data_IF_544779980782
#
_entry.id   IF_544779980782
#
_cell.length_a   1.000
_cell.length_b   1.000
_cell.length_c   1.000
_cell.angle_alpha   90.00
_cell.angle_beta   90.00
_cell.angle_gamma   90.00
#
_symmetry.space_group_name_H-M   'P 1'
#
loop_
_entity.id
_entity.type
_entity.pdbx_description
1 polymer ?
#
# COMPACT_ATOMS: atom_id res chain seq x y z
N UNK A 1 54.17 -58.40 -4.27
CA UNK A 1 53.19 -57.17 -5.05
C UNK A 1 51.95 -57.11 -4.42
N UNK A 2 51.00 -56.42 -3.19
CA UNK A 2 49.77 -56.03 -3.52
C UNK A 2 48.87 -55.17 -3.04
N UNK A 3 47.74 -55.30 -4.54
CA UNK A 3 47.61 -54.08 -5.19
C UNK A 3 46.44 -53.59 -4.24
N UNK A 4 46.59 -52.58 -3.52
CA UNK A 4 45.30 -51.54 -2.93
C UNK A 4 43.97 -51.88 -3.70
N UNK A 5 43.08 -52.12 -3.09
CA UNK A 5 41.60 -51.98 -4.11
C UNK A 5 40.90 -50.71 -4.23
N UNK A 6 40.86 -50.40 -5.44
CA UNK A 6 40.04 -48.57 -5.75
C UNK A 6 38.90 -49.01 -5.25
N UNK A 7 38.48 -48.16 -4.29
CA UNK A 7 37.02 -47.70 -4.03
C UNK A 7 36.74 -47.07 -5.03
N UNK A 8 35.29 -47.17 -5.73
CA UNK A 8 34.47 -46.16 -6.97
C UNK A 8 34.03 -45.06 -6.04
N UNK A 9 34.77 -43.93 -6.50
CA UNK A 9 34.52 -42.39 -6.47
C UNK A 9 33.30 -41.96 -6.69
N UNK A 10 32.32 -41.82 -5.13
CA UNK A 10 31.53 -40.94 -5.10
C UNK A 10 31.75 -39.83 -5.74
N UNK A 11 31.03 -39.98 -7.07
CA UNK A 11 31.00 -38.01 -7.86
C UNK A 11 29.79 -37.38 -7.09
N UNK A 12 30.29 -36.26 -6.88
CA UNK A 12 29.00 -35.47 -6.07
C UNK A 12 28.71 -34.63 -6.86
N UNK A 13 27.83 -33.89 -7.33
CA UNK A 13 27.45 -33.01 -8.36
C UNK A 13 28.22 -31.81 -8.76
N UNK A 14 28.48 -31.39 -9.14
CA UNK A 14 29.41 -30.16 -9.55
C UNK A 14 28.77 -28.51 -9.24
N UNK A 15 28.59 -27.76 -8.40
CA UNK A 15 27.45 -26.75 -8.17
C UNK A 15 27.17 -26.25 -9.95
N UNK A 16 26.00 -25.91 -9.86
CA UNK A 16 24.84 -25.93 -10.72
C UNK A 16 25.21 -24.12 -11.30
N UNK A 17 25.46 -23.78 -12.72
CA UNK A 17 25.84 -22.93 -13.03
C UNK A 17 24.51 -21.60 -13.06
N UNK A 18 24.59 -20.67 -12.31
CA UNK A 18 23.70 -19.87 -11.76
C UNK A 18 23.51 -19.16 -13.13
N UNK A 19 22.44 -18.81 -13.84
CA UNK A 19 22.11 -17.62 -14.90
C UNK A 19 22.64 -16.17 -14.42
N UNK A 20 23.76 -15.69 -14.84
CA UNK A 20 24.04 -14.31 -14.34
C UNK A 20 23.20 -12.87 -15.42
N UNK A 21 22.31 -13.22 -16.13
CA UNK A 21 21.61 -12.62 -17.23
C UNK A 21 20.96 -11.28 -16.25
N UNK A 22 21.24 -9.90 -16.51
CA UNK A 22 20.12 -8.53 -16.10
C UNK A 22 18.80 -9.39 -15.96
N UNK A 23 18.08 -9.93 -16.59
CA UNK A 23 16.63 -10.35 -16.80
C UNK A 23 16.81 -11.59 -15.39
N UNK A 24 17.87 -12.78 -15.95
CA UNK A 24 17.64 -13.91 -14.20
C UNK A 24 17.73 -12.50 -12.76
N UNK A 25 18.62 -12.14 -12.66
CA UNK A 25 18.88 -11.06 -11.12
C UNK A 25 17.91 -10.44 -11.27
N UNK A 26 17.17 -9.89 -12.08
CA UNK A 26 15.78 -8.70 -12.00
C UNK A 26 14.76 -10.15 -11.71
N UNK A 27 14.28 -11.02 -11.64
CA UNK A 27 13.67 -12.36 -11.36
C UNK A 27 14.00 -12.64 -10.36
N UNK A 28 14.97 -13.14 -9.50
CA UNK A 28 15.61 -13.05 -8.40
C UNK A 28 15.19 -11.99 -7.43
N UNK A 29 15.29 -10.60 -8.12
CA UNK A 29 15.11 -9.79 -7.04
C UNK A 29 13.49 -9.68 -6.84
N UNK A 30 12.93 -9.78 -7.16
CA UNK A 30 11.15 -9.80 -8.04
C UNK A 30 10.84 -10.93 -6.66
N UNK A 31 11.33 -11.80 -7.09
CA UNK A 31 11.03 -13.58 -6.07
C UNK A 31 11.26 -13.16 -4.42
N UNK A 32 12.83 -12.96 -4.17
CA UNK A 32 12.97 -11.99 -3.05
C UNK A 32 12.35 -11.38 -2.36
N UNK A 33 11.72 -10.39 -2.64
CA UNK A 33 10.89 -9.19 -2.43
C UNK A 33 9.67 -9.27 -1.83
N UNK A 34 8.96 -10.47 -3.41
CA UNK A 34 7.62 -11.29 -3.17
C UNK A 34 7.56 -11.88 -1.77
N UNK A 35 8.53 -13.14 -2.01
CA UNK A 35 9.20 -14.07 -0.18
C UNK A 35 9.19 -13.12 0.91
N UNK A 36 9.59 -11.52 0.77
CA UNK A 36 9.36 -10.92 1.94
C UNK A 36 8.54 -10.31 2.15
N UNK A 37 6.90 -10.49 1.72
CA UNK A 37 6.09 -9.59 2.00
C UNK A 37 4.66 -10.49 2.14
N UNK A 38 3.67 -10.12 2.85
CA UNK A 38 2.46 -10.61 3.58
C UNK A 38 1.37 -10.46 1.93
N UNK A 39 0.90 -12.07 2.12
CA UNK A 39 0.26 -12.14 0.77
C UNK A 39 -1.19 -12.51 0.96
N UNK A 40 -1.96 -11.50 1.92
CA UNK A 40 -3.18 -11.81 2.35
C UNK A 40 -4.11 -11.74 1.90
N UNK A 41 -4.31 -11.29 0.40
CA UNK A 41 -5.35 -11.36 -0.87
C UNK A 41 -5.58 -12.80 -1.42
N UNK A 42 -6.85 -12.90 -0.76
CA UNK A 42 -7.52 -14.20 -1.49
C UNK A 42 -8.80 -13.73 -2.48
N UNK A 43 -8.91 -15.10 -3.53
CA UNK A 43 -9.80 -15.04 -4.64
C UNK A 43 -10.58 -14.12 -4.48
N UNK A 44 -11.63 -14.56 -3.53
CA UNK A 44 -12.76 -13.80 -3.02
C UNK A 44 -12.86 -12.25 -2.92
N UNK A 45 -11.72 -12.14 -1.97
CA UNK A 45 -11.54 -10.28 -1.74
C UNK A 45 -11.06 -9.76 -2.81
N UNK A 46 -10.15 -10.60 -3.79
CA UNK A 46 -10.05 -10.02 -5.26
C UNK A 46 -11.35 -9.46 -6.18
N UNK A 47 -12.40 -10.50 -6.43
CA UNK A 47 -13.51 -10.41 -6.70
C UNK A 47 -14.62 -9.30 -6.37
N UNK A 48 -14.25 -9.07 -4.97
CA UNK A 48 -14.87 -7.80 -4.41
C UNK A 48 -14.19 -6.38 -4.35
N UNK A 49 -13.22 -6.38 -4.82
CA UNK A 49 -12.33 -5.06 -5.42
C UNK A 49 -12.21 -5.14 -6.80
N UNK A 50 -12.59 -6.06 -7.46
CA UNK A 50 -12.98 -5.65 -9.34
C UNK A 50 -14.40 -5.23 -8.93
N UNK A 51 -15.26 -5.90 -8.11
CA UNK A 51 -16.90 -4.80 -7.88
C UNK A 51 -16.58 -4.02 -7.65
N UNK A 52 -16.29 -3.63 -6.75
CA UNK A 52 -16.19 -2.16 -5.80
C UNK A 52 -15.38 -1.11 -6.98
N UNK A 53 -14.40 -1.40 -7.65
CA UNK A 53 -13.88 -0.92 -8.65
C UNK A 53 -14.43 -0.23 -9.64
N UNK A 54 -15.45 -1.74 -10.34
CA UNK A 54 -16.09 -1.98 -11.93
C UNK A 54 -15.21 -1.45 -12.86
N UNK A 55 -13.73 -1.62 -12.54
CA UNK A 55 -12.78 -0.92 -14.29
C UNK A 55 -11.74 -0.96 -13.85
N UNK A 56 -10.66 -0.59 -14.39
CA UNK A 56 -9.46 -0.42 -14.05
C UNK A 56 -9.53 1.10 -13.14
N UNK A 57 -8.73 1.05 -12.07
CA UNK A 57 -8.48 1.91 -10.95
C UNK A 57 -7.69 3.16 -11.34
N UNK A 58 -7.31 3.30 -12.53
CA UNK A 58 -6.38 4.21 -12.94
C UNK A 58 -7.21 4.78 -14.03
N UNK A 59 -7.30 4.40 -15.32
CA UNK A 59 -8.14 4.99 -16.12
C UNK A 59 -9.88 4.61 -16.60
N UNK A 60 -10.05 3.75 -15.72
CA UNK A 60 -11.44 3.49 -15.69
C UNK A 60 -12.21 2.60 -16.89
N UNK A 61 -11.42 1.77 -17.59
CA UNK A 61 -11.47 1.19 -18.00
C UNK A 61 -11.94 -0.36 -18.29
N UNK A 62 -12.95 -0.64 -18.50
CA UNK A 62 -13.79 -1.81 -18.43
C UNK A 62 -13.62 -3.14 -19.01
N UNK A 63 -13.31 -2.59 -20.58
CA UNK A 63 -13.20 -3.70 -21.65
C UNK A 63 -11.77 -4.25 -21.72
N UNK A 64 -11.16 -4.44 -20.65
CA UNK A 64 -9.65 -5.26 -20.53
C UNK A 64 -9.59 -6.16 -19.14
N UNK A 65 -8.73 -7.38 -19.07
CA UNK A 65 -8.18 -7.82 -18.36
C UNK A 65 -7.73 -7.39 -17.23
N UNK A 66 -8.34 -7.02 -16.00
CA UNK A 66 -7.50 -6.49 -14.71
C UNK A 66 -6.97 -7.41 -14.08
N UNK A 67 -5.48 -6.73 -13.65
CA UNK A 67 -4.09 -7.43 -13.05
C UNK A 67 -4.27 -6.63 -11.44
N UNK A 68 -3.62 -7.53 -10.66
CA UNK A 68 -3.28 -6.68 -9.21
C UNK A 68 -2.21 -6.12 -9.08
N UNK A 69 -2.69 -4.63 -8.80
CA UNK A 69 -1.89 -3.68 -9.01
C UNK A 69 -1.03 -3.34 -7.19
N UNK A 70 -0.08 -2.96 -6.72
CA UNK A 70 0.22 -2.18 -5.53
C UNK A 70 0.07 -0.93 -5.47
N UNK A 71 -0.52 -0.18 -5.12
CA UNK A 71 -0.67 1.57 -4.94
C UNK A 71 0.32 1.28 -4.04
N UNK A 72 1.25 0.95 -3.54
CA UNK A 72 2.27 1.40 -2.85
C UNK A 72 3.27 0.12 -3.23
N UNK A 73 4.16 0.21 -4.42
CA UNK A 73 4.96 -0.87 -4.82
C UNK A 73 5.65 -1.82 -3.52
N UNK A 74 5.70 -2.68 -3.88
CA UNK A 74 6.81 -3.77 -2.74
C UNK A 74 7.67 -3.51 -2.44
N UNK A 75 8.26 -2.73 -3.61
CA UNK A 75 10.26 -2.71 -3.40
C UNK A 75 10.28 -1.11 -2.58
N UNK A 76 8.99 -0.79 -2.65
CA UNK A 76 9.08 0.54 -1.29
C UNK A 76 7.92 0.45 -0.12
N UNK A 77 8.24 -0.73 0.49
CA UNK A 77 7.70 -1.40 1.57
C UNK A 77 6.47 -1.79 1.50
N UNK A 78 5.51 -1.50 0.29
CA UNK A 78 4.15 -2.41 0.45
C UNK A 78 3.96 -3.26 0.38
N UNK A 79 2.54 -3.62 0.68
CA UNK A 79 2.04 -5.29 1.33
C UNK A 79 1.74 -5.56 -0.16
N UNK A 80 1.20 -7.04 -0.10
CA UNK A 80 0.06 -7.80 -1.18
C UNK A 80 -1.49 -8.24 -0.51
N UNK A 81 -1.75 -7.22 -0.15
CA UNK A 81 -3.15 -6.97 1.14
C UNK A 81 -3.87 -6.19 0.04
N UNK A 82 -5.33 -6.68 0.43
CA UNK A 82 -6.46 -6.14 -0.01
C UNK A 82 -6.37 -4.52 0.23
N UNK A 83 -6.02 -4.09 1.23
CA UNK A 83 -5.90 -1.97 1.37
C UNK A 83 -5.20 -1.42 0.36
N UNK A 84 -4.23 -2.74 -0.08
CA UNK A 84 -2.59 -2.02 -1.08
C UNK A 84 -2.89 -2.16 -2.38
N UNK A 85 -3.74 -3.56 -2.39
CA UNK A 85 -4.36 -4.05 -4.29
C UNK A 85 -5.12 -3.05 -5.01
N UNK A 86 -4.93 -2.78 -5.94
CA UNK A 86 -6.15 -2.17 -6.66
C UNK A 86 -5.80 -3.18 -8.22
N UNK A 87 -7.51 -3.34 -8.78
CA UNK A 87 -7.49 -3.78 -10.27
C UNK A 87 -6.68 -2.66 -11.15
N UNK A 88 -5.67 -3.12 -12.01
CA UNK A 88 -4.94 -1.84 -12.79
C UNK A 88 -5.02 -2.77 -14.22
N UNK A 89 -5.12 -1.97 -15.31
CA UNK A 89 -5.18 -2.80 -16.86
C UNK A 89 -3.52 -3.08 -17.17
N UNK A 90 -3.31 -3.73 -18.05
CA UNK A 90 -1.92 -4.22 -18.57
C UNK A 90 -1.18 -2.72 -18.50
N UNK A 91 -1.61 -1.55 -19.58
CA UNK A 91 -0.84 -0.45 -19.84
C UNK A 91 -0.95 0.31 -18.39
N UNK A 92 -1.69 0.99 -17.77
CA UNK A 92 -1.47 1.40 -16.50
C UNK A 92 -0.81 0.67 -15.22
N UNK A 93 -0.71 -0.51 -14.93
CA UNK A 93 0.60 -1.32 -13.99
C UNK A 93 1.39 -1.26 -14.55
N UNK A 94 1.73 -1.39 -15.98
CA UNK A 94 3.41 -1.46 -16.89
C UNK A 94 3.79 -0.17 -16.82
N UNK A 95 2.71 0.98 -17.28
CA UNK A 95 3.26 2.43 -17.08
C UNK A 95 3.58 3.07 -15.43
N UNK A 96 2.89 2.46 -14.49
CA UNK A 96 3.37 2.59 -13.08
C UNK A 96 4.51 1.95 -12.40
N UNK A 97 4.20 0.78 -12.94
CA UNK A 97 5.76 -0.26 -12.24
C UNK A 97 5.75 -0.13 -10.74
N UNK A 98 6.84 0.40 -10.34
CA UNK A 98 7.55 0.67 -8.97
C UNK A 98 7.21 2.35 -8.71
N UNK A 99 7.07 3.29 -9.69
CA UNK A 99 6.57 4.79 -9.33
C UNK A 99 5.76 4.82 -7.70
N UNK A 100 5.64 5.95 -7.13
CA UNK A 100 4.87 5.98 -6.31
C UNK A 100 3.63 6.60 -7.34
N UNK A 101 2.61 6.38 -6.57
CA UNK A 101 1.14 6.36 -7.31
C UNK A 101 0.85 8.29 -7.75
N UNK A 102 0.53 9.06 -6.82
CA UNK A 102 0.59 10.26 -7.06
C UNK A 102 1.63 10.54 -7.82
N UNK A 103 2.87 10.84 -7.82
CA UNK A 103 3.71 11.26 -8.70
C UNK A 103 3.36 10.83 -10.04
N UNK A 104 2.98 9.57 -10.44
CA UNK A 104 2.90 8.72 -11.54
C UNK A 104 1.53 9.26 -12.28
N UNK A 105 0.41 9.40 -11.18
CA UNK A 105 -0.91 9.89 -11.98
C UNK A 105 -0.67 11.16 -12.21
N UNK A 106 0.33 12.38 -11.58
CA UNK A 106 0.62 13.62 -12.19
C UNK A 106 1.24 13.68 -13.69
N UNK A 107 2.21 12.81 -13.99
CA UNK A 107 2.56 12.72 -14.87
C UNK A 107 2.38 12.13 -15.97
N UNK A 108 0.86 11.39 -15.80
CA UNK A 108 -0.09 10.60 -16.99
C UNK A 108 -0.77 11.80 -17.28
N UNK A 109 -1.04 12.74 -16.34
CA UNK A 109 -2.29 13.80 -16.13
C UNK A 109 -3.54 13.09 -15.92
N UNK A 110 -3.54 11.86 -14.83
CA UNK A 110 -4.90 11.36 -14.50
C UNK A 110 -5.28 12.17 -13.12
N UNK A 111 -6.64 12.18 -12.96
CA UNK A 111 -6.87 12.90 -11.82
C UNK A 111 -6.70 11.84 -10.42
N UNK A 112 -5.96 12.15 -9.77
CA UNK A 112 -5.07 12.01 -8.43
C UNK A 112 -6.56 12.00 -7.19
N UNK A 113 -7.01 13.13 -7.15
CA UNK A 113 -7.89 13.52 -6.03
C UNK A 113 -8.58 12.69 -6.34
N UNK A 114 -9.13 12.32 -6.93
CA UNK A 114 -10.69 11.12 -7.74
C UNK A 114 -9.73 9.82 -7.19
N UNK A 115 -9.04 9.60 -7.59
CA UNK A 115 -8.20 8.35 -7.46
C UNK A 115 -8.24 7.80 -5.58
N UNK A 116 -7.50 9.21 -4.70
CA UNK A 116 -7.54 8.86 -3.72
C UNK A 116 -8.80 8.76 -2.62
N UNK A 117 -9.54 9.62 -3.53
CA UNK A 117 -11.27 9.64 -2.51
C UNK A 117 -12.11 8.23 -2.48
N UNK A 118 -11.52 8.06 -4.32
CA UNK A 118 -12.78 6.37 -4.04
C UNK A 118 -11.91 5.40 -3.49
N UNK A 119 -10.40 5.58 -3.12
CA UNK A 119 -9.42 4.73 -3.14
C UNK A 119 -9.84 4.52 -0.94
N UNK A 120 -9.90 5.76 -0.63
CA UNK A 120 -10.61 5.77 0.99
C UNK A 120 -11.84 4.69 1.02
N UNK A 121 -12.64 5.54 0.20
CA UNK A 121 -14.18 4.99 0.59
C UNK A 121 -14.74 3.94 -0.11
N UNK A 122 -13.78 2.94 -0.81
CA UNK A 122 -13.30 1.33 -1.30
C UNK A 122 -13.13 0.62 0.28
N UNK A 123 -12.02 1.47 0.68
CA UNK A 123 -11.17 1.09 2.20
C UNK A 123 -12.20 0.82 3.04
N UNK A 124 -12.64 1.76 3.61
CA UNK A 124 -14.04 2.10 4.48
C UNK A 124 -14.70 0.80 4.28
N UNK A 125 -15.45 0.97 2.93
CA UNK A 125 -16.71 0.04 2.54
C UNK A 125 -16.50 -1.23 3.24
N UNK A 126 -15.25 -1.95 2.28
CA UNK A 126 -14.50 -3.41 3.13
C UNK A 126 -14.29 -3.61 4.24
N UNK A 127 -14.21 -2.42 5.36
CA UNK A 127 -14.30 -2.84 6.22
C UNK A 127 -12.43 -2.62 7.06
N UNK A 128 -11.71 -2.61 6.09
CA UNK A 128 -10.26 -2.15 5.93
C UNK A 128 -9.69 -1.00 6.48
N UNK A 129 -10.46 -0.04 6.91
CA UNK A 129 -10.48 1.05 7.85
C UNK A 129 -10.21 0.22 9.57
N UNK A 130 -9.56 -0.13 9.82
CA UNK A 130 -9.38 -0.31 11.10
C UNK A 130 -8.40 1.06 11.35
N UNK A 131 -9.65 1.76 12.14
CA UNK A 131 -9.30 3.33 13.19
C UNK A 131 -8.45 2.02 14.20
N UNK A 132 -7.09 2.20 14.64
CA UNK A 132 -6.72 1.73 15.97
C UNK A 132 -7.26 2.38 17.16
N UNK A 133 -8.47 1.73 17.56
CA UNK A 133 -8.54 2.32 18.61
C UNK A 133 -7.98 2.70 19.67
N UNK A 134 -7.97 3.86 20.37
CA UNK A 134 -7.36 4.80 21.17
C UNK A 134 -6.22 3.68 21.94
N UNK A 135 -4.74 3.80 21.76
CA UNK A 135 -4.09 2.21 22.42
C UNK A 135 -4.55 2.74 24.23
N UNK A 136 -5.40 1.81 24.94
CA UNK A 136 -5.62 1.70 26.50
C UNK A 136 -4.47 2.79 27.27
N UNK A 137 -3.00 2.47 26.81
CA UNK A 137 -1.48 3.39 27.31
C UNK A 137 -1.26 4.68 26.97
N UNK A 138 -2.68 5.34 26.00
CA UNK A 138 -2.65 6.78 25.77
C UNK A 138 -3.45 7.49 26.52
N UNK A 139 -4.41 6.56 27.54
CA UNK A 139 -5.66 6.57 28.48
C UNK A 139 -4.69 7.39 29.88
N UNK A 140 -3.78 7.34 29.84
CA UNK A 140 -3.22 7.47 31.30
C UNK A 140 -1.55 8.02 31.31
N UNK A 141 -1.89 9.84 31.33
CA UNK A 141 -0.58 10.69 32.02
C UNK A 141 -1.37 11.70 32.74
N UNK A 142 -2.13 11.16 34.03
CA UNK A 142 -2.77 12.18 34.87
C UNK A 142 -1.61 12.78 35.96
N UNK A 143 -1.10 13.84 35.25
CA UNK A 143 -0.68 14.99 35.85
C UNK A 143 -0.10 16.06 35.24
N UNK A 144 -0.77 16.49 34.97
CA UNK A 144 -1.01 18.37 34.67
C UNK A 144 -2.27 19.54 35.06
N UNK A 145 -2.80 18.76 36.51
CA UNK A 145 -3.66 19.31 37.02
C UNK A 145 -2.83 20.58 38.09
N UNK A 146 -2.70 21.52 37.61
CA UNK A 146 -2.31 22.58 38.59
C UNK A 146 -3.77 23.44 37.91
N UNK A 147 -4.46 23.62 38.19
CA UNK A 147 -5.66 24.87 38.11
C UNK A 147 -5.13 26.27 38.91
N UNK A 148 -6.76 26.96 39.23
CA UNK A 148 -6.87 28.21 38.18
C UNK A 148 -6.23 29.39 39.11
N UNK A 149 -5.51 30.46 38.15
CA UNK A 149 -5.55 31.97 38.59
C UNK A 149 -6.63 32.82 38.25
N UNK A 150 -7.11 33.25 39.74
CA UNK A 150 -8.60 34.37 38.65
C UNK A 150 -8.21 35.33 38.90
N UNK A 151 -8.80 36.38 38.67
CA UNK A 151 -8.67 38.02 38.88
C UNK A 151 -8.29 39.02 37.30
N UNK A 152 -9.61 39.72 36.85
CA UNK A 152 -10.21 40.34 37.13
C UNK A 152 -10.73 41.65 36.15
N UNK A 153 -11.86 41.97 35.88
CA UNK A 153 -12.24 43.14 35.28
C UNK A 153 -11.41 43.54 33.86
N UNK A 154 -12.47 44.29 33.18
CA UNK A 154 -13.57 45.02 32.91
C UNK A 154 -13.85 45.67 31.97
N UNK A 155 -15.42 45.25 31.10
CA UNK A 155 -16.42 45.91 31.21
C UNK A 155 -15.96 47.11 30.02
N UNK A 156 -16.54 47.68 28.74
CA UNK A 156 -17.84 47.96 28.21
C UNK A 156 -18.34 47.61 26.96
N UNK A 157 -19.38 47.36 26.66
CA UNK A 157 -20.96 48.04 25.88
C UNK A 157 -20.59 47.47 24.65
N UNK A 158 -21.93 46.60 23.72
CA UNK A 158 -23.18 47.01 23.38
C UNK A 158 -23.18 47.91 22.73
N UNK A 159 -23.61 48.12 20.95
CA UNK A 159 -24.67 47.49 20.46
C UNK A 159 -25.72 48.21 20.14
N UNK A 160 -25.87 48.74 19.20
CA UNK A 160 -27.38 48.60 18.22
C UNK A 160 -27.25 48.80 16.97
N UNK A 161 -28.07 48.01 16.09
CA UNK A 161 -28.91 48.30 14.66
C UNK A 161 -29.75 49.06 14.90
N UNK A 162 -30.41 50.00 13.49
CA UNK A 162 -31.22 50.06 12.85
C UNK A 162 -31.41 51.46 12.01
N UNK A 163 -31.90 51.00 10.99
CA UNK A 163 -32.64 51.36 10.05
C UNK A 163 -33.26 53.00 9.80
N UNK A 164 -33.09 53.78 8.47
CA UNK A 164 -34.17 54.95 8.04
C UNK A 164 -34.14 56.26 8.71
N UNK A 165 -33.66 57.15 7.24
CA UNK A 165 -34.44 57.23 5.86
C UNK A 165 -33.83 58.07 5.01
#
# INVERSE_FOLDING_TARGET
>A
MRRRPVTPGVAYPGPMAVNRSRRARAARKRKRRMDSVDHDLTDEQWTTLQAAWGGCAYCGATDQPLQRDCVQAISRGGRYTVDNVVPACRSCNAGKCNAEVTGWLRRKRLDERAFLSRHIEIRTTLGLCAIPGPNPDDAEHPDDAEGPGALTGAEDKEGAEARTA
#
